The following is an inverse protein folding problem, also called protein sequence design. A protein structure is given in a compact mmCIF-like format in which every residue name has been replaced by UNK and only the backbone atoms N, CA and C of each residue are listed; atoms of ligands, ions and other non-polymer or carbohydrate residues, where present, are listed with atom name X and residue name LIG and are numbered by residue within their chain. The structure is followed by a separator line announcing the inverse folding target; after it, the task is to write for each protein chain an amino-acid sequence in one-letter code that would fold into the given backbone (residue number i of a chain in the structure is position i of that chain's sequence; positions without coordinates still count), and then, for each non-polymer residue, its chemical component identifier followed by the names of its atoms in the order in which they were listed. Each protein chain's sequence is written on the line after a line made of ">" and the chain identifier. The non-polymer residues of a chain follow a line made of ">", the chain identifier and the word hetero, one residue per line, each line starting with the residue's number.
data_IF_239488226186
#
_entry.id   IF_239488226186
#
_cell.length_a   1.000
_cell.length_b   1.000
_cell.length_c   1.000
_cell.angle_alpha   90.00
_cell.angle_beta   90.00
_cell.angle_gamma   90.00
#
_symmetry.space_group_name_H-M   'P 1'
#
loop_
_entity.id
_entity.type
_entity.pdbx_description
1 polymer ?
2 non-polymer ?
3 non-polymer ?
4 water ?
#
# COMPACT_ATOMS: atom_id res chain seq x y z
N UNK A 1 -13.04 7.46 -12.55
CA UNK A 1 -13.38 6.77 -11.34
C UNK A 1 -12.19 5.93 -10.91
N UNK A 2 -11.79 5.96 -9.62
CA UNK A 2 -10.68 5.10 -9.14
C UNK A 2 -11.27 3.73 -8.80
N UNK A 3 -10.84 2.68 -9.48
CA UNK A 3 -11.52 1.38 -9.44
C UNK A 3 -10.60 0.27 -8.91
N UNK A 4 -9.33 0.55 -8.61
CA UNK A 4 -8.48 -0.47 -8.02
C UNK A 4 -7.32 0.15 -7.27
N UNK A 5 -6.74 -0.65 -6.37
CA UNK A 5 -5.35 -0.42 -5.91
C UNK A 5 -4.46 -0.98 -7.01
N UNK A 6 -3.78 -0.09 -7.71
CA UNK A 6 -2.86 -0.47 -8.79
C UNK A 6 -1.54 -0.97 -8.25
N UNK A 7 -0.92 -0.27 -7.31
CA UNK A 7 0.36 -0.79 -6.77
C UNK A 7 0.67 -0.12 -5.47
N UNK A 8 1.65 -0.71 -4.78
CA UNK A 8 2.29 -0.09 -3.61
C UNK A 8 3.72 0.20 -4.05
N UNK A 9 4.17 1.44 -3.92
CA UNK A 9 5.55 1.84 -4.22
C UNK A 9 6.43 1.70 -3.01
N UNK A 10 7.45 0.88 -3.11
CA UNK A 10 8.35 0.50 -2.00
C UNK A 10 9.76 0.93 -2.41
N UNK A 11 10.32 1.88 -1.66
CA UNK A 11 11.67 2.38 -1.94
C UNK A 11 12.67 1.47 -1.25
N UNK A 12 13.78 1.24 -1.94
CA UNK A 12 14.88 0.42 -1.40
C UNK A 12 16.22 0.95 -1.91
N UNK A 13 17.22 0.62 -1.11
CA UNK A 13 18.61 1.02 -1.44
C UNK A 13 19.16 0.18 -2.58
N UNK A 14 18.85 -1.11 -2.60
CA UNK A 14 19.44 -2.08 -3.55
C UNK A 14 18.27 -2.89 -4.15
N UNK A 15 17.88 -2.52 -5.37
CA UNK A 15 16.72 -3.18 -6.02
C UNK A 15 16.97 -4.68 -6.16
N UNK A 16 18.17 -5.09 -6.59
CA UNK A 16 18.38 -6.54 -6.85
C UNK A 16 18.26 -7.31 -5.53
N UNK A 17 18.77 -6.79 -4.41
CA UNK A 17 18.66 -7.48 -3.12
C UNK A 17 17.19 -7.55 -2.66
N UNK A 18 16.45 -6.46 -2.87
CA UNK A 18 15.06 -6.41 -2.37
C UNK A 18 14.18 -7.31 -3.24
N UNK A 19 14.37 -7.29 -4.54
CA UNK A 19 13.67 -8.24 -5.44
C UNK A 19 13.91 -9.67 -4.97
N UNK A 20 15.17 -10.01 -4.67
CA UNK A 20 15.49 -11.39 -4.24
C UNK A 20 14.85 -11.71 -2.91
N UNK A 21 14.74 -10.73 -2.00
CA UNK A 21 14.02 -10.96 -0.75
C UNK A 21 12.55 -11.33 -1.04
N UNK A 22 11.86 -10.58 -1.91
CA UNK A 22 10.41 -10.84 -2.18
C UNK A 22 10.25 -12.18 -2.89
N UNK A 23 11.17 -12.52 -3.78
CA UNK A 23 11.18 -13.82 -4.53
C UNK A 23 11.39 -14.99 -3.57
N UNK A 24 12.44 -14.91 -2.78
CA UNK A 24 12.84 -16.03 -1.91
C UNK A 24 11.83 -16.18 -0.79
N UNK A 25 11.28 -15.10 -0.23
CA UNK A 25 10.42 -15.16 0.97
C UNK A 25 8.98 -15.54 0.60
N UNK A 26 8.46 -14.97 -0.47
CA UNK A 26 7.02 -15.05 -0.80
C UNK A 26 6.76 -15.74 -2.14
N UNK A 27 7.79 -15.98 -2.94
CA UNK A 27 7.63 -16.62 -4.25
C UNK A 27 7.19 -15.65 -5.32
N UNK A 28 7.28 -14.34 -5.08
CA UNK A 28 6.89 -13.33 -6.09
C UNK A 28 7.98 -13.09 -7.15
N UNK A 29 7.65 -13.30 -8.40
CA UNK A 29 8.59 -13.13 -9.53
C UNK A 29 8.48 -11.68 -10.02
N UNK A 30 9.50 -11.19 -10.68
CA UNK A 30 9.47 -9.88 -11.37
C UNK A 30 8.55 -10.03 -12.58
N UNK A 31 7.55 -9.14 -12.68
CA UNK A 31 6.67 -9.07 -13.86
C UNK A 31 7.37 -8.30 -14.98
N UNK A 32 7.98 -7.18 -14.64
CA UNK A 32 8.55 -6.22 -15.61
C UNK A 32 9.53 -5.32 -14.87
N UNK A 33 10.64 -4.96 -15.46
CA UNK A 33 11.57 -3.97 -14.88
C UNK A 33 11.91 -2.92 -15.95
N UNK A 34 12.10 -1.68 -15.52
CA UNK A 34 12.55 -0.63 -16.46
C UNK A 34 13.23 0.47 -15.66
N UNK A 35 13.97 1.31 -16.36
CA UNK A 35 14.54 2.56 -15.81
C UNK A 35 13.71 3.74 -16.31
N UNK A 36 13.46 4.69 -15.41
CA UNK A 36 12.79 5.96 -15.76
C UNK A 36 13.81 7.06 -15.53
N UNK A 37 14.50 7.49 -16.59
CA UNK A 37 15.61 8.47 -16.44
C UNK A 37 15.04 9.80 -15.90
N UNK A 38 13.84 10.16 -16.32
CA UNK A 38 13.20 11.46 -15.94
C UNK A 38 13.01 11.46 -14.42
N UNK A 39 12.47 10.39 -13.84
CA UNK A 39 12.27 10.28 -12.37
C UNK A 39 13.57 9.92 -11.64
N UNK A 40 14.55 9.31 -12.31
CA UNK A 40 15.82 8.91 -11.68
C UNK A 40 15.64 7.66 -10.83
N UNK A 41 14.83 6.70 -11.31
CA UNK A 41 14.58 5.45 -10.54
C UNK A 41 14.67 4.25 -11.47
N UNK A 42 15.08 3.13 -10.90
CA UNK A 42 14.94 1.82 -11.56
C UNK A 42 13.83 1.09 -10.82
N UNK A 43 12.85 0.55 -11.57
CA UNK A 43 11.62 -0.03 -10.98
C UNK A 43 11.55 -1.51 -11.33
N UNK A 44 11.10 -2.33 -10.41
CA UNK A 44 10.64 -3.70 -10.71
C UNK A 44 9.20 -3.81 -10.25
N UNK A 45 8.31 -4.20 -11.14
CA UNK A 45 6.90 -4.52 -10.81
C UNK A 45 6.80 -6.01 -10.53
N UNK A 46 6.22 -6.39 -9.40
CA UNK A 46 5.94 -7.80 -9.03
C UNK A 46 4.42 -7.90 -9.03
N UNK A 47 3.85 -8.72 -9.91
CA UNK A 47 2.39 -8.83 -9.98
C UNK A 47 1.89 -9.76 -8.89
N UNK A 48 0.95 -9.31 -8.07
CA UNK A 48 0.42 -10.11 -6.96
C UNK A 48 -0.91 -10.72 -7.35
N UNK A 49 -1.78 -10.01 -8.04
CA UNK A 49 -3.10 -10.54 -8.41
C UNK A 49 -3.66 -9.68 -9.56
N UNK A 50 -4.68 -10.21 -10.21
CA UNK A 50 -5.53 -9.45 -11.11
C UNK A 50 -6.72 -8.87 -10.34
N UNK A 51 -7.36 -7.85 -10.90
CA UNK A 51 -8.44 -7.08 -10.25
C UNK A 51 -9.71 -7.11 -11.07
N UNK A 52 -10.80 -6.80 -10.41
CA UNK A 52 -12.16 -6.98 -10.97
C UNK A 52 -12.43 -5.94 -12.06
N UNK A 53 -11.64 -4.88 -12.15
CA UNK A 53 -11.81 -3.82 -13.17
C UNK A 53 -11.00 -4.16 -14.42
N UNK A 54 -10.40 -5.35 -14.49
CA UNK A 54 -9.62 -5.73 -15.66
C UNK A 54 -8.14 -5.46 -15.50
N UNK A 55 -7.76 -4.79 -14.42
CA UNK A 55 -6.36 -4.46 -14.18
C UNK A 55 -5.67 -5.47 -13.30
N UNK A 56 -4.64 -5.00 -12.63
CA UNK A 56 -3.77 -5.84 -11.78
C UNK A 56 -3.27 -5.01 -10.62
N UNK A 57 -2.79 -5.67 -9.58
CA UNK A 57 -2.17 -5.09 -8.40
C UNK A 57 -0.74 -5.58 -8.34
N UNK A 58 0.17 -4.67 -8.12
CA UNK A 58 1.61 -4.92 -8.09
C UNK A 58 2.24 -4.37 -6.82
N UNK A 59 3.40 -4.91 -6.50
CA UNK A 59 4.43 -4.21 -5.71
C UNK A 59 5.40 -3.56 -6.68
N UNK A 60 5.61 -2.25 -6.54
CA UNK A 60 6.54 -1.50 -7.41
C UNK A 60 7.75 -1.18 -6.52
N UNK A 61 8.82 -1.95 -6.70
CA UNK A 61 10.07 -1.77 -5.94
C UNK A 61 10.92 -0.75 -6.69
N UNK A 62 11.45 0.24 -6.02
CA UNK A 62 12.10 1.41 -6.67
C UNK A 62 13.46 1.60 -6.03
N UNK A 63 14.52 1.80 -6.84
CA UNK A 63 15.86 2.19 -6.34
C UNK A 63 16.22 3.48 -7.07
N UNK A 64 16.89 4.43 -6.42
CA UNK A 64 17.35 5.63 -7.11
C UNK A 64 18.48 5.28 -8.06
N UNK A 65 18.58 6.00 -9.19
CA UNK A 65 19.69 5.80 -10.16
C UNK A 65 20.71 6.92 -10.00
N UNK A 66 20.41 7.91 -9.17
CA UNK A 66 21.29 9.09 -8.92
C UNK A 66 20.83 9.75 -7.62
N UNK A 67 21.71 10.55 -6.99
CA UNK A 67 21.47 11.23 -5.69
C UNK A 67 20.37 12.28 -5.86
N UNK A 68 20.39 13.08 -6.93
CA UNK A 68 19.31 14.07 -7.18
C UNK A 68 18.16 13.31 -7.88
N UNK A 69 17.44 12.50 -7.11
CA UNK A 69 16.08 11.99 -7.47
C UNK A 69 15.18 12.14 -6.25
N UNK A 70 13.88 12.32 -6.43
CA UNK A 70 12.89 12.39 -5.34
C UNK A 70 13.08 11.13 -4.47
N UNK A 71 13.19 9.97 -5.08
CA UNK A 71 13.27 8.71 -4.28
C UNK A 71 14.61 8.65 -3.53
N UNK A 72 15.71 9.08 -4.13
CA UNK A 72 17.02 9.06 -3.42
C UNK A 72 16.99 9.96 -2.18
N UNK A 73 16.44 11.16 -2.35
CA UNK A 73 16.27 12.09 -1.21
C UNK A 73 15.29 11.52 -0.16
N UNK A 74 14.19 10.92 -0.57
CA UNK A 74 13.26 10.30 0.39
C UNK A 74 13.99 9.22 1.20
N UNK A 75 14.78 8.39 0.54
CA UNK A 75 15.46 7.26 1.22
C UNK A 75 16.50 7.79 2.21
N UNK A 76 17.22 8.83 1.81
CA UNK A 76 18.23 9.43 2.71
C UNK A 76 17.52 9.92 3.99
N UNK A 77 16.30 10.46 3.87
CA UNK A 77 15.54 11.01 5.02
C UNK A 77 14.86 9.89 5.83
N UNK A 78 14.27 8.86 5.22
CA UNK A 78 13.30 7.98 5.90
C UNK A 78 13.75 6.53 6.01
N UNK A 79 14.77 6.13 5.25
CA UNK A 79 15.20 4.73 5.14
C UNK A 79 14.24 3.98 4.23
N UNK A 80 14.49 2.70 4.03
CA UNK A 80 13.68 1.85 3.12
C UNK A 80 12.27 1.66 3.71
N UNK A 81 11.29 1.54 2.82
CA UNK A 81 9.91 1.34 3.24
C UNK A 81 8.92 1.80 2.19
N UNK A 82 7.65 1.88 2.57
CA UNK A 82 6.57 2.28 1.64
C UNK A 82 6.72 3.75 1.31
N UNK A 83 6.78 4.06 0.03
CA UNK A 83 6.99 5.43 -0.48
C UNK A 83 5.67 6.02 -0.98
N UNK A 84 4.81 5.24 -1.62
CA UNK A 84 3.53 5.78 -2.14
C UNK A 84 2.55 4.67 -2.38
N UNK A 85 1.30 5.01 -2.60
CA UNK A 85 0.25 4.06 -3.02
C UNK A 85 -0.34 4.57 -4.32
N UNK A 86 -0.80 3.70 -5.14
CA UNK A 86 -1.32 4.04 -6.48
C UNK A 86 -2.68 3.47 -6.69
N UNK A 87 -3.62 4.28 -7.15
CA UNK A 87 -4.98 3.89 -7.58
C UNK A 87 -5.10 3.90 -9.09
N UNK A 88 -5.74 2.87 -9.63
CA UNK A 88 -5.96 2.78 -11.08
C UNK A 88 -7.31 3.34 -11.50
N UNK A 89 -7.34 3.84 -12.72
CA UNK A 89 -8.52 4.49 -13.34
C UNK A 89 -8.42 4.31 -14.86
N UNK A 90 -9.57 4.35 -15.53
CA UNK A 90 -9.63 4.38 -17.01
C UNK A 90 -9.35 5.79 -17.51
N UNK A 91 -9.37 6.82 -16.66
CA UNK A 91 -9.32 8.22 -17.13
C UNK A 91 -8.53 9.09 -16.14
N UNK A 92 -7.22 8.93 -16.10
CA UNK A 92 -6.32 9.70 -15.21
C UNK A 92 -6.54 11.19 -15.43
N UNK A 93 -6.69 11.61 -16.68
CA UNK A 93 -6.84 13.08 -16.92
C UNK A 93 -8.08 13.63 -16.21
N UNK A 94 -9.22 13.00 -16.40
CA UNK A 94 -10.49 13.49 -15.81
C UNK A 94 -10.41 13.39 -14.28
N UNK A 95 -9.91 12.28 -13.73
CA UNK A 95 -9.85 12.13 -12.27
C UNK A 95 -8.88 13.18 -11.67
N UNK A 96 -7.72 13.41 -12.26
CA UNK A 96 -6.76 14.40 -11.76
C UNK A 96 -7.40 15.79 -11.80
N UNK A 97 -8.14 16.12 -12.86
CA UNK A 97 -8.79 17.44 -12.98
C UNK A 97 -9.86 17.58 -11.90
N UNK A 98 -10.64 16.56 -11.64
CA UNK A 98 -11.70 16.57 -10.61
C UNK A 98 -11.05 16.80 -9.23
N UNK A 99 -9.94 16.10 -8.95
CA UNK A 99 -9.31 16.20 -7.61
C UNK A 99 -8.63 17.56 -7.47
N UNK A 100 -8.00 18.06 -8.52
CA UNK A 100 -7.40 19.41 -8.45
C UNK A 100 -8.50 20.45 -8.17
N UNK A 101 -9.64 20.32 -8.80
CA UNK A 101 -10.75 21.29 -8.58
C UNK A 101 -11.27 21.24 -7.13
N UNK A 102 -11.08 20.14 -6.39
CA UNK A 102 -11.48 20.05 -4.97
C UNK A 102 -10.45 20.73 -4.09
N UNK A 103 -9.33 21.24 -4.63
CA UNK A 103 -8.32 21.96 -3.86
C UNK A 103 -7.11 21.13 -3.49
N UNK A 104 -7.07 19.84 -3.85
CA UNK A 104 -5.88 18.99 -3.61
C UNK A 104 -4.74 19.44 -4.53
N UNK A 105 -3.53 19.55 -4.02
CA UNK A 105 -2.35 19.89 -4.85
C UNK A 105 -1.99 18.68 -5.72
N UNK A 106 -2.06 18.82 -7.01
CA UNK A 106 -1.64 17.79 -8.00
C UNK A 106 -0.23 18.15 -8.44
N UNK A 107 0.75 17.27 -8.27
CA UNK A 107 2.17 17.65 -8.36
C UNK A 107 2.56 17.98 -9.80
N UNK A 108 1.87 17.47 -10.81
CA UNK A 108 2.20 17.66 -12.24
C UNK A 108 1.02 18.36 -12.92
N UNK A 109 1.30 19.23 -13.89
CA UNK A 109 0.22 19.92 -14.61
C UNK A 109 -0.50 18.96 -15.56
N UNK A 110 0.21 17.94 -16.02
CA UNK A 110 -0.39 16.90 -16.88
C UNK A 110 0.28 15.56 -16.56
N UNK A 111 -0.47 14.45 -16.76
CA UNK A 111 0.13 13.14 -16.47
C UNK A 111 1.42 12.88 -17.22
N UNK A 112 2.32 12.12 -16.64
CA UNK A 112 3.65 11.76 -17.18
C UNK A 112 3.72 10.26 -17.42
N UNK A 113 4.76 9.84 -18.12
CA UNK A 113 4.99 8.41 -18.38
C UNK A 113 5.29 7.67 -17.10
N UNK A 114 4.66 6.52 -16.94
CA UNK A 114 4.96 5.62 -15.81
C UNK A 114 5.32 4.23 -16.31
N UNK A 115 5.39 3.30 -15.36
CA UNK A 115 5.72 1.87 -15.60
C UNK A 115 4.90 1.28 -16.77
N UNK A 116 5.53 0.51 -17.69
CA UNK A 116 4.83 -0.27 -18.74
C UNK A 116 3.91 0.61 -19.59
N UNK A 117 4.36 1.82 -19.92
CA UNK A 117 3.64 2.71 -20.82
C UNK A 117 2.40 3.35 -20.21
N UNK A 118 2.27 3.31 -18.88
CA UNK A 118 1.14 3.96 -18.19
C UNK A 118 1.30 5.48 -18.18
N UNK A 119 0.25 6.17 -17.82
CA UNK A 119 0.20 7.63 -17.65
C UNK A 119 -0.19 7.86 -16.20
N UNK A 120 0.57 8.69 -15.51
CA UNK A 120 0.45 8.78 -14.03
C UNK A 120 0.54 10.24 -13.57
N UNK A 121 0.00 10.49 -12.40
CA UNK A 121 0.22 11.78 -11.72
C UNK A 121 0.19 11.53 -10.21
N UNK A 122 0.59 12.50 -9.44
CA UNK A 122 0.69 12.40 -7.97
C UNK A 122 -0.06 13.51 -7.29
N UNK A 123 -0.54 13.21 -6.10
CA UNK A 123 -1.20 14.16 -5.17
C UNK A 123 -0.27 14.43 -4.01
N UNK A 124 -0.17 15.68 -3.57
CA UNK A 124 0.72 16.08 -2.46
C UNK A 124 0.36 15.32 -1.16
N UNK A 125 1.34 14.66 -0.49
CA UNK A 125 1.02 13.87 0.72
C UNK A 125 0.42 14.73 1.85
N UNK A 126 0.74 16.03 1.89
CA UNK A 126 0.19 16.87 2.97
C UNK A 126 -1.28 17.15 2.75
N UNK A 127 -1.87 16.91 1.58
CA UNK A 127 -3.31 17.00 1.36
C UNK A 127 -3.98 15.63 1.48
N UNK A 128 -3.19 14.58 1.69
CA UNK A 128 -3.71 13.17 1.71
C UNK A 128 -3.36 12.50 3.04
N UNK A 129 -3.36 13.23 4.13
CA UNK A 129 -3.11 12.68 5.48
C UNK A 129 -1.78 11.90 5.48
N UNK A 130 -0.73 12.44 4.85
CA UNK A 130 0.61 11.88 4.91
C UNK A 130 0.92 10.85 3.84
N UNK A 131 -0.03 10.52 2.96
CA UNK A 131 0.18 9.43 1.97
C UNK A 131 0.43 10.03 0.59
N UNK A 132 1.62 9.84 0.07
CA UNK A 132 1.91 10.19 -1.33
C UNK A 132 1.06 9.29 -2.20
N UNK A 133 0.21 9.87 -3.04
CA UNK A 133 -0.87 9.12 -3.73
C UNK A 133 -0.70 9.30 -5.23
N UNK A 134 -0.58 8.21 -5.97
CA UNK A 134 -0.46 8.20 -7.44
C UNK A 134 -1.79 7.79 -8.05
N UNK A 135 -2.13 8.43 -9.17
CA UNK A 135 -3.25 8.03 -10.03
C UNK A 135 -2.65 7.48 -11.32
N UNK A 136 -3.15 6.34 -11.79
CA UNK A 136 -2.54 5.52 -12.89
C UNK A 136 -3.63 5.14 -13.90
N UNK A 137 -3.37 5.40 -15.18
CA UNK A 137 -4.07 4.68 -16.26
C UNK A 137 -3.05 3.82 -16.99
N UNK A 138 -3.37 2.56 -17.17
CA UNK A 138 -2.54 1.60 -17.93
C UNK A 138 -2.37 2.05 -19.38
N UNK A 139 -1.33 1.58 -20.03
CA UNK A 139 -1.11 1.91 -21.46
C UNK A 139 -2.38 1.77 -22.29
N UNK A 140 -2.65 2.74 -23.19
CA UNK A 140 -3.76 2.55 -24.15
C UNK A 140 -3.47 1.39 -25.13
N UNK A 141 -4.48 0.68 -25.61
CA UNK A 141 -4.33 -0.47 -26.56
C UNK A 141 -4.59 0.05 -27.99
N UNK B 1 0.39 -19.99 0.14
CA UNK B 1 1.00 -18.97 -0.72
C UNK B 1 0.18 -17.68 -0.63
N UNK B 2 0.88 -16.58 -0.90
CA UNK B 2 0.30 -15.23 -0.85
C UNK B 2 -0.33 -14.93 -2.22
N UNK B 3 -1.63 -14.78 -2.26
CA UNK B 3 -2.36 -14.75 -3.54
C UNK B 3 -2.99 -13.37 -3.83
N UNK B 4 -2.90 -12.39 -2.96
CA UNK B 4 -3.41 -11.03 -3.23
C UNK B 4 -2.75 -10.01 -2.32
N UNK B 5 -2.82 -8.72 -2.72
CA UNK B 5 -2.72 -7.61 -1.76
C UNK B 5 -4.09 -7.51 -1.10
N UNK B 6 -4.17 -7.77 0.19
CA UNK B 6 -5.44 -7.73 0.93
C UNK B 6 -5.76 -6.28 1.33
N UNK B 7 -4.80 -5.55 1.87
CA UNK B 7 -5.11 -4.16 2.24
C UNK B 7 -3.84 -3.37 2.44
N UNK B 8 -4.03 -2.06 2.47
CA UNK B 8 -3.00 -1.09 2.91
C UNK B 8 -3.47 -0.57 4.27
N UNK B 9 -2.62 -0.59 5.29
CA UNK B 9 -2.95 -0.08 6.61
C UNK B 9 -2.45 1.34 6.73
N UNK B 10 -3.36 2.28 6.93
CA UNK B 10 -3.04 3.73 6.96
C UNK B 10 -3.42 4.24 8.34
N UNK B 11 -2.45 4.73 9.11
CA UNK B 11 -2.73 5.25 10.45
C UNK B 11 -3.09 6.74 10.34
N UNK B 12 -4.05 7.15 11.18
CA UNK B 12 -4.54 8.53 11.20
C UNK B 12 -4.97 8.91 12.61
N UNK B 13 -4.96 10.22 12.84
CA UNK B 13 -5.32 10.79 14.16
C UNK B 13 -6.81 10.72 14.40
N UNK B 14 -7.61 10.89 13.36
CA UNK B 14 -9.07 11.04 13.45
C UNK B 14 -9.67 10.21 12.31
N UNK B 15 -10.17 9.03 12.65
CA UNK B 15 -10.70 8.10 11.64
C UNK B 15 -11.82 8.77 10.87
N UNK B 16 -12.82 9.37 11.55
CA UNK B 16 -13.97 9.95 10.85
C UNK B 16 -13.54 11.03 9.85
N UNK B 17 -12.60 11.90 10.20
CA UNK B 17 -12.11 12.98 9.31
C UNK B 17 -11.39 12.33 8.11
N UNK B 18 -10.62 11.29 8.35
CA UNK B 18 -9.83 10.63 7.29
C UNK B 18 -10.77 9.91 6.34
N UNK B 19 -11.76 9.18 6.85
CA UNK B 19 -12.78 8.53 6.02
C UNK B 19 -13.46 9.60 5.17
N UNK B 20 -13.79 10.78 5.72
CA UNK B 20 -14.51 11.76 4.90
C UNK B 20 -13.59 12.21 3.77
N UNK B 21 -12.29 12.37 4.05
CA UNK B 21 -11.33 12.75 2.99
C UNK B 21 -11.38 11.71 1.87
N UNK B 22 -11.34 10.42 2.17
CA UNK B 22 -11.34 9.38 1.11
C UNK B 22 -12.69 9.36 0.37
N UNK B 23 -13.79 9.58 1.08
CA UNK B 23 -15.13 9.60 0.47
C UNK B 23 -15.24 10.81 -0.50
N UNK B 24 -14.95 12.00 0.01
CA UNK B 24 -15.11 13.28 -0.71
C UNK B 24 -14.16 13.30 -1.91
N UNK B 25 -12.96 12.80 -1.79
CA UNK B 25 -11.89 13.02 -2.80
C UNK B 25 -11.95 11.92 -3.86
N UNK B 26 -12.24 10.68 -3.48
CA UNK B 26 -12.16 9.53 -4.40
C UNK B 26 -13.49 8.82 -4.60
N UNK B 27 -14.47 9.13 -3.78
CA UNK B 27 -15.78 8.47 -3.84
C UNK B 27 -15.74 7.08 -3.25
N UNK B 28 -14.79 6.79 -2.37
CA UNK B 28 -14.78 5.50 -1.64
C UNK B 28 -15.86 5.54 -0.55
N UNK B 29 -16.30 4.36 -0.11
CA UNK B 29 -17.24 4.30 1.03
C UNK B 29 -16.77 3.21 1.99
N UNK B 30 -17.27 3.29 3.19
CA UNK B 30 -16.88 2.35 4.27
C UNK B 30 -17.63 1.03 4.12
N UNK B 31 -16.88 -0.07 4.04
CA UNK B 31 -17.42 -1.42 3.97
C UNK B 31 -17.69 -1.99 5.36
N UNK B 32 -16.86 -1.67 6.33
CA UNK B 32 -16.94 -2.27 7.69
C UNK B 32 -16.13 -1.43 8.65
N UNK B 33 -16.59 -1.25 9.88
CA UNK B 33 -15.90 -0.51 10.93
C UNK B 33 -15.97 -1.29 12.21
N UNK B 34 -14.84 -1.37 12.91
CA UNK B 34 -14.85 -2.11 14.20
C UNK B 34 -13.84 -1.53 15.16
N UNK B 35 -14.18 -1.66 16.46
CA UNK B 35 -13.26 -1.34 17.58
C UNK B 35 -12.62 -2.65 18.02
N UNK B 36 -11.28 -2.70 18.08
CA UNK B 36 -10.50 -3.91 18.47
C UNK B 36 -9.68 -3.51 19.67
N UNK B 37 -10.12 -3.86 20.89
CA UNK B 37 -9.42 -3.40 22.13
C UNK B 37 -8.11 -4.17 22.32
N UNK B 38 -8.02 -5.44 21.86
CA UNK B 38 -6.76 -6.22 21.87
C UNK B 38 -5.67 -5.39 21.14
N UNK B 39 -5.88 -5.08 19.85
CA UNK B 39 -4.89 -4.31 19.05
C UNK B 39 -4.88 -2.86 19.53
N UNK B 40 -5.96 -2.37 20.15
CA UNK B 40 -6.04 -0.96 20.61
C UNK B 40 -6.31 -0.01 19.44
N UNK B 41 -7.20 -0.38 18.52
CA UNK B 41 -7.51 0.53 17.39
C UNK B 41 -9.03 0.70 17.25
N UNK B 42 -9.45 1.68 16.44
CA UNK B 42 -10.74 1.63 15.73
C UNK B 42 -10.36 1.69 14.26
N UNK B 43 -10.94 0.82 13.48
CA UNK B 43 -10.54 0.68 12.07
C UNK B 43 -11.73 0.62 11.14
N UNK B 44 -11.59 1.26 9.99
CA UNK B 44 -12.56 1.27 8.89
C UNK B 44 -11.92 0.58 7.68
N UNK B 45 -12.63 -0.31 7.03
CA UNK B 45 -12.19 -0.96 5.78
C UNK B 45 -12.99 -0.36 4.66
N UNK B 46 -12.28 0.19 3.66
CA UNK B 46 -12.91 0.75 2.44
C UNK B 46 -12.56 -0.22 1.32
N UNK B 47 -13.56 -0.87 0.76
CA UNK B 47 -13.29 -1.86 -0.30
C UNK B 47 -13.05 -1.16 -1.64
N UNK B 48 -11.90 -1.38 -2.25
CA UNK B 48 -11.54 -0.70 -3.52
C UNK B 48 -11.84 -1.61 -4.70
N UNK B 49 -11.57 -2.89 -4.63
CA UNK B 49 -11.82 -3.81 -5.77
C UNK B 49 -11.89 -5.23 -5.27
N UNK B 50 -12.40 -6.11 -6.09
CA UNK B 50 -12.29 -7.57 -5.89
C UNK B 50 -11.04 -8.08 -6.57
N UNK B 51 -10.56 -9.23 -6.17
CA UNK B 51 -9.29 -9.84 -6.63
C UNK B 51 -9.50 -11.22 -7.24
N UNK B 52 -8.55 -11.60 -8.07
CA UNK B 52 -8.65 -12.83 -8.88
C UNK B 52 -8.60 -14.09 -8.03
N UNK B 53 -8.17 -14.04 -6.76
CA UNK B 53 -8.14 -15.23 -5.89
C UNK B 53 -9.49 -15.38 -5.17
N UNK B 54 -10.48 -14.57 -5.49
CA UNK B 54 -11.79 -14.61 -4.84
C UNK B 54 -11.91 -13.68 -3.65
N UNK B 55 -10.85 -12.96 -3.30
CA UNK B 55 -10.93 -12.00 -2.20
C UNK B 55 -11.13 -10.56 -2.65
N UNK B 56 -10.66 -9.64 -1.87
CA UNK B 56 -10.89 -8.21 -2.12
C UNK B 56 -9.68 -7.46 -1.61
N UNK B 57 -9.54 -6.24 -2.07
CA UNK B 57 -8.47 -5.34 -1.61
C UNK B 57 -9.10 -4.10 -0.97
N UNK B 58 -8.59 -3.68 0.16
CA UNK B 58 -9.16 -2.59 0.96
C UNK B 58 -8.10 -1.58 1.32
N UNK B 59 -8.53 -0.36 1.61
CA UNK B 59 -7.79 0.54 2.51
C UNK B 59 -8.29 0.28 3.92
N UNK B 60 -7.39 0.08 4.85
CA UNK B 60 -7.68 -0.09 6.29
C UNK B 60 -7.19 1.15 7.03
N UNK B 61 -8.13 2.02 7.41
CA UNK B 61 -7.80 3.26 8.11
C UNK B 61 -7.87 2.97 9.61
N UNK B 62 -6.84 3.33 10.36
CA UNK B 62 -6.72 2.93 11.79
C UNK B 62 -6.47 4.18 12.63
N UNK B 63 -7.28 4.38 13.68
CA UNK B 63 -7.04 5.45 14.67
C UNK B 63 -6.78 4.78 16.00
N UNK B 64 -5.89 5.31 16.84
CA UNK B 64 -5.66 4.70 18.15
C UNK B 64 -6.83 5.02 19.09
N UNK B 65 -7.22 4.07 19.95
CA UNK B 65 -8.21 4.32 21.04
C UNK B 65 -7.47 4.64 22.35
N UNK B 66 -6.18 4.29 22.40
CA UNK B 66 -5.24 4.61 23.51
C UNK B 66 -3.81 4.72 22.96
N UNK B 67 -2.96 5.46 23.68
CA UNK B 67 -1.57 5.73 23.25
C UNK B 67 -0.72 4.48 23.47
N UNK B 68 -1.07 3.58 24.40
CA UNK B 68 -0.35 2.29 24.52
C UNK B 68 -0.89 1.29 23.49
N UNK B 69 -0.78 1.62 22.20
CA UNK B 69 -1.13 0.74 21.05
C UNK B 69 0.05 0.73 20.08
N UNK B 70 0.25 -0.35 19.33
CA UNK B 70 1.22 -0.35 18.21
C UNK B 70 0.97 0.92 17.38
N UNK B 71 -0.29 1.21 17.05
CA UNK B 71 -0.63 2.35 16.14
C UNK B 71 -0.47 3.71 16.86
N UNK B 72 -0.89 3.82 18.11
CA UNK B 72 -0.80 5.10 18.86
C UNK B 72 0.65 5.57 19.02
N UNK B 73 1.57 4.63 19.28
CA UNK B 73 3.01 4.93 19.50
C UNK B 73 3.61 5.32 18.14
N UNK B 74 3.21 4.60 17.10
CA UNK B 74 3.71 4.80 15.72
C UNK B 74 3.33 6.19 15.25
N UNK B 75 2.12 6.68 15.52
CA UNK B 75 1.70 8.05 15.11
C UNK B 75 2.50 9.16 15.80
N UNK B 76 2.78 9.01 17.10
CA UNK B 76 3.63 9.95 17.86
C UNK B 76 5.01 10.06 17.21
N UNK B 77 5.59 8.95 16.78
CA UNK B 77 6.96 8.92 16.17
C UNK B 77 6.93 9.36 14.70
N UNK B 78 5.88 9.04 13.91
CA UNK B 78 5.97 9.11 12.43
C UNK B 78 5.02 10.12 11.81
N UNK B 79 3.98 10.52 12.51
CA UNK B 79 2.84 11.24 11.92
C UNK B 79 1.97 10.31 11.08
N UNK B 80 0.91 10.87 10.53
CA UNK B 80 -0.06 10.09 9.73
C UNK B 80 0.60 9.50 8.48
N UNK B 81 0.15 8.33 8.06
CA UNK B 81 0.61 7.77 6.78
C UNK B 81 0.49 6.28 6.74
N UNK B 82 1.15 5.66 5.79
CA UNK B 82 1.09 4.19 5.62
C UNK B 82 1.83 3.53 6.76
N UNK B 83 1.16 2.63 7.44
CA UNK B 83 1.66 1.91 8.61
C UNK B 83 2.07 0.46 8.26
N UNK B 84 1.31 -0.22 7.40
CA UNK B 84 1.65 -1.61 7.01
C UNK B 84 1.03 -1.94 5.66
N UNK B 85 1.44 -3.06 5.09
CA UNK B 85 0.78 -3.67 3.91
C UNK B 85 0.35 -5.07 4.28
N UNK B 86 -0.69 -5.60 3.71
CA UNK B 86 -1.22 -6.93 4.10
C UNK B 86 -1.39 -7.75 2.85
N UNK B 87 -0.99 -9.01 2.90
CA UNK B 87 -1.15 -10.01 1.83
C UNK B 87 -2.15 -11.06 2.27
N UNK B 88 -3.04 -11.48 1.38
CA UNK B 88 -3.98 -12.56 1.68
C UNK B 88 -3.44 -13.91 1.33
N UNK B 89 -3.85 -14.89 2.10
CA UNK B 89 -3.46 -16.30 1.98
C UNK B 89 -4.62 -17.15 2.46
N UNK B 90 -4.72 -18.36 1.93
CA UNK B 90 -5.74 -19.30 2.43
C UNK B 90 -5.31 -19.89 3.77
N UNK B 91 -4.04 -19.84 4.09
CA UNK B 91 -3.53 -20.49 5.33
C UNK B 91 -2.42 -19.68 5.95
N UNK B 92 -2.81 -18.71 6.76
CA UNK B 92 -1.87 -17.81 7.48
C UNK B 92 -0.92 -18.61 8.36
N UNK B 93 -1.44 -19.65 8.95
CA UNK B 93 -0.59 -20.48 9.87
C UNK B 93 0.56 -21.14 9.12
N UNK B 94 0.25 -21.76 8.01
CA UNK B 94 1.26 -22.49 7.21
C UNK B 94 2.25 -21.49 6.64
N UNK B 95 1.76 -20.37 6.11
CA UNK B 95 2.66 -19.41 5.45
C UNK B 95 3.53 -18.72 6.49
N UNK B 96 3.02 -18.37 7.67
CA UNK B 96 3.86 -17.77 8.71
C UNK B 96 4.96 -18.75 9.12
N UNK B 97 4.60 -20.04 9.30
CA UNK B 97 5.61 -21.02 9.75
C UNK B 97 6.69 -21.15 8.67
N UNK B 98 6.31 -21.19 7.40
CA UNK B 98 7.31 -21.33 6.30
C UNK B 98 8.23 -20.09 6.31
N UNK B 99 7.67 -18.91 6.49
CA UNK B 99 8.45 -17.65 6.46
C UNK B 99 9.35 -17.54 7.70
N UNK B 100 8.90 -17.97 8.86
CA UNK B 100 9.78 -17.96 10.04
C UNK B 100 10.99 -18.85 9.76
N UNK B 101 10.76 -19.99 9.14
CA UNK B 101 11.81 -21.01 8.89
C UNK B 101 12.85 -20.43 7.93
N UNK B 102 12.49 -19.42 7.13
CA UNK B 102 13.44 -18.71 6.24
C UNK B 102 14.26 -17.64 6.97
N UNK B 103 14.02 -17.38 8.24
CA UNK B 103 14.80 -16.39 8.97
C UNK B 103 14.11 -15.05 9.07
N UNK B 104 12.83 -14.94 8.71
CA UNK B 104 12.05 -13.70 8.92
C UNK B 104 11.20 -13.84 10.17
N UNK B 105 11.41 -13.00 11.18
CA UNK B 105 10.71 -13.13 12.46
C UNK B 105 9.22 -12.85 12.29
N UNK B 106 8.40 -13.60 13.00
CA UNK B 106 6.94 -13.44 13.10
C UNK B 106 6.61 -12.84 14.47
N UNK B 107 5.88 -11.74 14.47
CA UNK B 107 5.69 -10.91 15.69
C UNK B 107 4.84 -11.62 16.74
N UNK B 108 3.89 -12.44 16.33
CA UNK B 108 3.03 -13.24 17.23
C UNK B 108 3.38 -14.73 17.08
N UNK B 109 3.44 -15.49 18.17
CA UNK B 109 3.70 -16.95 18.03
C UNK B 109 2.49 -17.66 17.41
N UNK B 110 1.29 -17.11 17.65
CA UNK B 110 0.07 -17.63 17.01
C UNK B 110 -0.72 -16.47 16.42
N UNK B 111 -1.37 -16.74 15.27
CA UNK B 111 -2.24 -15.72 14.69
C UNK B 111 -3.36 -15.25 15.60
N UNK B 112 -3.82 -14.03 15.38
CA UNK B 112 -4.83 -13.34 16.21
C UNK B 112 -6.04 -13.00 15.35
N UNK B 113 -7.15 -12.60 15.97
CA UNK B 113 -8.33 -12.14 15.22
C UNK B 113 -7.98 -10.77 14.62
N UNK B 114 -8.36 -10.59 13.37
CA UNK B 114 -8.36 -9.28 12.74
C UNK B 114 -9.73 -8.86 12.27
N UNK B 115 -9.77 -7.76 11.53
CA UNK B 115 -11.05 -7.16 11.11
C UNK B 115 -11.90 -8.15 10.30
N UNK B 116 -13.21 -8.10 10.49
CA UNK B 116 -14.16 -8.89 9.72
C UNK B 116 -13.89 -10.39 9.96
N UNK B 117 -13.46 -10.74 11.16
CA UNK B 117 -13.29 -12.14 11.57
C UNK B 117 -12.13 -12.84 10.84
N UNK B 118 -11.22 -12.05 10.28
CA UNK B 118 -10.01 -12.61 9.66
C UNK B 118 -9.09 -13.16 10.75
N UNK B 119 -8.08 -13.89 10.32
CA UNK B 119 -7.00 -14.48 11.12
C UNK B 119 -5.68 -13.91 10.60
N UNK B 120 -4.92 -13.25 11.45
CA UNK B 120 -3.82 -12.38 10.94
C UNK B 120 -2.54 -12.63 11.72
N UNK B 121 -1.39 -12.29 11.15
CA UNK B 121 -0.13 -12.16 11.89
C UNK B 121 0.71 -11.13 11.19
N UNK B 122 1.83 -10.77 11.77
CA UNK B 122 2.75 -9.76 11.23
C UNK B 122 4.13 -10.32 11.17
N UNK B 123 4.88 -9.87 10.17
CA UNK B 123 6.31 -10.14 9.99
C UNK B 123 7.11 -8.92 10.47
N UNK B 124 8.29 -9.13 11.02
CA UNK B 124 9.09 -8.03 11.57
C UNK B 124 9.56 -7.08 10.48
N UNK B 125 9.26 -5.75 10.58
CA UNK B 125 9.67 -4.84 9.52
C UNK B 125 11.17 -4.76 9.28
N UNK B 126 12.00 -4.98 10.32
CA UNK B 126 13.46 -4.92 10.14
C UNK B 126 13.98 -6.13 9.37
N UNK B 127 13.17 -7.17 9.23
CA UNK B 127 13.50 -8.35 8.40
C UNK B 127 12.85 -8.23 7.02
N UNK B 128 12.05 -7.19 6.77
CA UNK B 128 11.31 -7.03 5.49
C UNK B 128 11.70 -5.72 4.80
N UNK B 129 12.96 -5.28 4.92
CA UNK B 129 13.43 -4.05 4.24
C UNK B 129 12.51 -2.88 4.63
N UNK B 130 12.08 -2.79 5.87
CA UNK B 130 11.40 -1.61 6.43
C UNK B 130 9.89 -1.59 6.28
N UNK B 131 9.33 -2.68 5.75
CA UNK B 131 7.87 -2.71 5.53
C UNK B 131 7.23 -3.65 6.54
N UNK B 132 6.39 -3.15 7.43
CA UNK B 132 5.61 -3.95 8.38
C UNK B 132 4.60 -4.70 7.52
N UNK B 133 4.67 -6.02 7.52
CA UNK B 133 3.94 -6.87 6.56
C UNK B 133 2.98 -7.77 7.33
N UNK B 134 1.69 -7.71 7.03
CA UNK B 134 0.64 -8.54 7.62
C UNK B 134 0.27 -9.67 6.69
N UNK B 135 -0.02 -10.84 7.24
CA UNK B 135 -0.59 -11.96 6.49
C UNK B 135 -2.01 -12.17 6.98
N UNK B 136 -2.95 -12.38 6.07
CA UNK B 136 -4.38 -12.35 6.37
C UNK B 136 -5.05 -13.59 5.77
N UNK B 137 -5.77 -14.37 6.59
CA UNK B 137 -6.76 -15.35 6.07
C UNK B 137 -8.15 -14.82 6.37
N UNK B 138 -8.93 -14.58 5.34
CA UNK B 138 -10.32 -14.09 5.49
C UNK B 138 -11.22 -15.19 6.12
N UNK B 139 -12.29 -14.76 6.77
CA UNK B 139 -13.35 -15.68 7.28
C UNK B 139 -14.05 -16.36 6.11
N UNK B 140 -14.67 -17.54 6.36
CA UNK B 140 -15.51 -18.29 5.38
C UNK B 140 -16.63 -17.39 4.81
X LIG C 1 4.26 4.29 -8.68
X LIG D 1 -4.08 -4.63 8.82
X LIG E 1 -23.34 -2.13 7.77
X LIG E 1 -24.25 -1.13 7.47
X LIG E 1 -22.56 -1.93 9.04
X LIG E 1 -21.21 -1.49 8.82
X LIG E 1 -20.48 -2.10 7.73
X LIG E 1 -20.83 -3.56 7.50
X LIG E 1 -19.98 -4.52 8.13
X LIG F 1 -10.99 -15.37 -0.59
X LIG F 1 -9.87 -15.93 -1.32
X LIG F 1 -10.57 -14.65 0.66
X LIG F 1 -11.24 -13.39 0.79
X LIG F 1 -10.35 -12.30 0.91
X LIG F 1 -11.06 -10.98 0.96
X LIG F 1 -10.17 -9.88 1.24
#
# INVERSE_FOLDING_TARGET
>A
SLTRIDHIGIACHDLDATVEFYRATYGFEVFHTEVNEEQGVREAMLKINDTSDGGASYLQLLEPTREDSAVGKWLAKNGEGVHHIAFGTADVDADAADIRDKGVRVLYDEPRRGSMGSRITFLHPKDCHGVLTELVTSAAVESPEH
>B
SLTRIDHIGIACHDLDATVEFYRATYGFEVFHTEVNEEQGVREAMLKINDTSDGGASYLQLLEPTREDSAVGKWLAKNGEGVHHIAFGTADVDADAADIRDKGVRVLYDEPRRGSMGSRITFLHPKDCHGVLTELVTSAAVESPEH
>C hetero
1 CO CO
>D hetero
1 CO CO
>E hetero
1 PEG C1 O1 C2 O2 C3 C4 O4
>F hetero
1 PEG C1 O1 C2 O2 C3 C4 O4
#
